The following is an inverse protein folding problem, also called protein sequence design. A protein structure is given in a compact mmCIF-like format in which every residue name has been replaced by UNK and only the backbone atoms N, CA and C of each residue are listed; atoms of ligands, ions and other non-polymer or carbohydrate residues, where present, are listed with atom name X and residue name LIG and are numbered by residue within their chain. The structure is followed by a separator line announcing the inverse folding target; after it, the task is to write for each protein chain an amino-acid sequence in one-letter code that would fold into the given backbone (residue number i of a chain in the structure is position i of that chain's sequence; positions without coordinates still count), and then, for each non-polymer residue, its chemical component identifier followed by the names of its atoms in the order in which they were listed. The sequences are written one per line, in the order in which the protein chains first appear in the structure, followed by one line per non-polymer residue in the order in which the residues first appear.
data_IF_512253568958
#
_entry.id   IF_512253568958
#
_cell.length_a   1.000
_cell.length_b   1.000
_cell.length_c   1.000
_cell.angle_alpha   90.00
_cell.angle_beta   90.00
_cell.angle_gamma   90.00
#
_symmetry.space_group_name_H-M   'P 1'
#
loop_
_entity.id
_entity.type
_entity.pdbx_description
1 polymer ?
#
# COMPACT_ATOMS: atom_id res chain seq x y z
N UNK A 1 23.25 -6.14 16.29
CA UNK A 1 22.79 -5.80 14.73
C UNK A 1 24.48 -6.16 14.17
N UNK A 2 23.51 -7.24 13.36
CA UNK A 2 24.36 -8.36 12.56
C UNK A 2 24.20 -7.63 11.24
N UNK A 3 25.17 -6.25 10.48
CA UNK A 3 25.61 -6.17 9.30
C UNK A 3 25.75 -7.29 8.21
N UNK A 4 25.13 -7.74 7.65
CA UNK A 4 25.11 -8.16 6.36
C UNK A 4 25.92 -7.32 5.13
N UNK A 5 26.81 -7.58 5.32
CA UNK A 5 27.72 -6.87 4.46
C UNK A 5 27.10 -7.42 2.53
N UNK A 6 26.05 -6.52 2.23
CA UNK A 6 25.99 -7.21 0.77
C UNK A 6 26.73 -5.93 -0.28
N UNK A 7 27.95 -6.36 -0.13
CA UNK A 7 28.88 -5.83 -1.43
C UNK A 7 29.03 -6.30 -2.85
N UNK A 8 28.04 -6.82 -3.07
CA UNK A 8 27.67 -7.18 -4.63
C UNK A 8 26.65 -6.46 -5.60
N UNK A 9 26.67 -4.85 -5.41
CA UNK A 9 26.31 -4.24 -6.88
C UNK A 9 26.38 -2.31 -6.79
N UNK A 10 27.91 -3.02 -7.55
CA UNK A 10 28.86 -1.75 -8.22
C UNK A 10 27.60 -0.86 -8.66
N UNK A 11 27.25 0.36 -8.25
CA UNK A 11 26.92 1.48 -8.67
C UNK A 11 27.97 2.51 -8.64
N UNK A 12 28.09 2.40 -9.95
CA UNK A 12 29.20 3.56 -11.06
C UNK A 12 28.51 4.63 -10.87
N UNK A 13 28.85 5.65 -9.41
CA UNK A 13 28.00 6.88 -9.49
C UNK A 13 29.01 7.99 -10.07
N UNK A 14 28.60 8.04 -11.11
CA UNK A 14 28.41 9.54 -12.24
C UNK A 14 27.44 10.70 -12.09
N UNK A 15 27.43 11.65 -11.36
CA UNK A 15 27.00 12.32 -11.70
C UNK A 15 25.44 13.28 -12.06
N UNK A 16 24.06 13.07 -11.86
CA UNK A 16 23.21 13.39 -11.66
C UNK A 16 22.19 13.07 -10.59
N UNK A 17 21.76 13.74 -9.44
CA UNK A 17 20.99 13.04 -8.07
C UNK A 17 20.87 11.29 -8.38
N UNK A 18 20.93 10.90 -7.18
CA UNK A 18 20.73 9.28 -7.37
C UNK A 18 19.00 9.01 -7.58
N UNK A 19 19.41 7.76 -8.02
CA UNK A 19 17.57 7.71 -8.62
C UNK A 19 16.83 7.50 -7.30
N UNK A 20 15.47 7.97 -7.59
CA UNK A 20 14.77 8.10 -6.21
C UNK A 20 12.90 7.68 -6.78
N UNK A 21 12.70 6.83 -5.26
CA UNK A 21 11.38 6.36 -5.42
C UNK A 21 10.35 6.50 -4.91
N UNK A 22 9.13 7.08 -5.93
CA UNK A 22 7.62 7.53 -5.66
C UNK A 22 6.69 6.85 -5.52
N UNK A 23 5.60 7.18 -4.84
CA UNK A 23 4.38 6.35 -4.61
C UNK A 23 3.64 7.04 -6.11
N UNK A 24 2.92 6.66 -6.48
CA UNK A 24 1.23 6.63 -7.21
C UNK A 24 0.04 6.00 -6.32
N UNK A 25 -0.21 6.60 -6.20
CA UNK A 25 -1.71 5.77 -4.97
C UNK A 25 -2.75 5.62 -6.44
N UNK A 26 -3.21 4.12 -6.56
CA UNK A 26 -4.17 4.01 -7.58
C UNK A 26 -5.65 3.78 -6.50
N UNK A 27 -6.04 4.34 -5.91
CA UNK A 27 -7.42 3.52 -4.52
C UNK A 27 -7.93 4.92 -5.26
N UNK A 28 -8.32 5.81 -5.84
CA UNK A 28 -9.04 6.02 -6.31
C UNK A 28 -9.80 5.58 -7.42
N UNK A 29 -9.21 4.98 -8.35
CA UNK A 29 -9.26 4.29 -10.08
C UNK A 29 -9.17 2.49 -9.42
N UNK A 30 -8.50 2.04 -9.02
CA UNK A 30 -8.13 0.33 -8.81
C UNK A 30 -9.51 0.18 -7.73
N UNK A 31 -8.49 0.44 -6.46
CA UNK A 31 -9.06 0.40 -5.51
C UNK A 31 -10.80 0.44 -5.30
N UNK A 32 -11.51 1.67 -6.10
CA UNK A 32 -12.99 1.72 -5.95
C UNK A 32 -13.64 0.79 -6.85
N UNK A 33 -12.53 0.17 -7.41
CA UNK A 33 -13.46 -1.29 -8.50
C UNK A 33 -13.60 -2.51 -7.48
N UNK A 34 -12.84 -2.32 -6.68
CA UNK A 34 -13.25 -3.73 -5.50
C UNK A 34 -14.66 -3.90 -5.72
N UNK A 35 -14.89 -5.55 -6.11
CA UNK A 35 -16.32 -5.65 -6.37
C UNK A 35 -16.95 -6.23 -4.48
N UNK A 36 -17.80 -5.79 -4.66
CA UNK A 36 -19.39 -5.45 -3.02
C UNK A 36 -18.84 -4.06 -2.43
N UNK A 37 -18.32 -3.41 -3.04
CA UNK A 37 -17.48 -2.07 -2.28
C UNK A 37 -18.19 -0.67 -2.89
N UNK A 38 -18.20 0.37 -2.32
CA UNK A 38 -18.27 1.62 -3.41
C UNK A 38 -18.10 2.61 -2.57
N UNK A 39 -17.34 3.90 -3.47
CA UNK A 39 -16.87 4.89 -2.17
C UNK A 39 -17.64 6.12 -3.29
N UNK A 40 -18.01 7.23 -2.43
CA UNK A 40 -18.57 8.25 -2.70
C UNK A 40 -17.86 9.44 -3.51
N UNK A 41 -18.17 9.69 -4.04
CA UNK A 41 -17.45 11.30 -4.91
C UNK A 41 -16.56 12.08 -3.77
N UNK A 42 -17.10 11.88 -2.58
CA UNK A 42 -16.82 13.13 -1.41
C UNK A 42 -16.01 12.16 -0.67
N UNK A 43 -16.53 10.32 -0.69
CA UNK A 43 -15.21 9.62 0.12
C UNK A 43 -13.67 9.90 -1.14
N UNK A 44 -14.11 9.80 -2.65
CA UNK A 44 -12.55 9.69 -3.24
C UNK A 44 -12.22 10.97 -2.80
N UNK A 45 -12.65 12.10 -2.67
CA UNK A 45 -12.00 13.49 -2.21
C UNK A 45 -11.49 13.42 -0.94
N UNK A 46 -11.99 12.85 -0.37
CA UNK A 46 -10.79 12.55 1.35
C UNK A 46 -9.71 11.67 0.91
N UNK A 47 -10.09 10.24 -0.03
CA UNK A 47 -8.75 9.94 -0.37
C UNK A 47 -7.23 10.65 -0.78
N UNK A 48 -7.86 11.79 -1.69
CA UNK A 48 -6.94 12.34 -1.95
C UNK A 48 -6.61 13.17 -1.22
N UNK A 49 -7.38 13.94 -0.10
CA UNK A 49 -7.32 14.79 1.09
C UNK A 49 -5.84 13.92 1.62
N UNK A 50 -6.14 12.54 2.22
CA UNK A 50 -5.05 11.94 2.89
C UNK A 50 -3.86 11.79 2.36
N UNK A 51 -3.67 11.17 1.04
CA UNK A 51 -2.59 11.20 0.09
C UNK A 51 -1.54 12.22 0.29
N UNK A 52 -2.40 13.62 0.15
CA UNK A 52 -1.13 14.70 0.30
C UNK A 52 -0.94 15.28 1.55
N UNK A 53 -1.75 15.15 3.22
CA UNK A 53 -1.47 14.75 3.90
C UNK A 53 -0.14 13.88 4.25
N UNK A 54 -0.33 12.76 3.93
CA UNK A 54 0.82 11.55 3.95
C UNK A 54 1.40 12.01 3.21
N UNK A 55 1.84 12.71 1.76
CA UNK A 55 2.53 13.28 1.21
C UNK A 55 2.91 12.11 0.34
N UNK A 56 1.97 12.15 -0.40
CA UNK A 56 2.15 11.16 -1.89
C UNK A 56 2.34 11.50 -3.11
N UNK A 57 3.17 11.26 -4.00
CA UNK A 57 3.85 11.76 -5.09
C UNK A 57 2.03 12.33 -6.39
N UNK A 58 1.56 11.39 -6.42
CA UNK A 58 0.93 11.27 -7.34
C UNK A 58 -0.45 10.54 -7.22
N UNK A 59 -1.64 10.77 -7.28
CA UNK A 59 -3.45 9.80 -7.09
C UNK A 59 -4.09 9.86 -8.54
N UNK A 60 -4.31 8.89 -9.06
CA UNK A 60 -4.44 8.37 -10.49
C UNK A 60 -6.23 8.70 -9.97
N UNK A 61 -6.98 9.51 -10.11
CA UNK A 61 -8.54 10.05 -9.55
C UNK A 61 -9.65 9.24 -9.87
N UNK A 62 -9.12 8.86 -11.23
CA UNK A 62 -10.26 7.89 -12.41
C UNK A 62 -10.24 8.09 -13.34
N UNK A 63 -11.78 7.99 -14.10
CA UNK A 63 -12.10 8.23 -15.39
C UNK A 63 -12.61 9.76 -16.16
N UNK A 64 -11.61 10.32 -16.62
CA UNK A 64 -12.04 11.72 -16.97
C UNK A 64 -12.75 11.37 -17.95
N UNK A 65 -12.63 10.40 -19.00
CA UNK A 65 -13.53 10.27 -20.24
C UNK A 65 -15.14 9.38 -20.04
N UNK A 66 -15.50 9.37 -18.72
CA UNK A 66 -16.82 8.85 -18.44
C UNK A 66 -17.61 9.78 -18.04
N UNK A 67 -18.57 10.08 -18.69
CA UNK A 67 -19.55 11.64 -18.31
C UNK A 67 -19.89 11.69 -16.73
N UNK A 68 -20.31 10.38 -16.34
CA UNK A 68 -20.78 10.68 -14.91
C UNK A 68 -19.10 10.86 -13.75
N UNK A 69 -18.07 11.18 -14.17
CA UNK A 69 -17.01 10.95 -13.75
C UNK A 69 -16.54 12.73 -13.70
N UNK A 70 -16.86 13.38 -14.91
CA UNK A 70 -16.35 14.42 -15.28
C UNK A 70 -16.74 16.07 -14.12
N UNK A 71 -18.09 15.66 -13.47
CA UNK A 71 -18.02 16.45 -12.32
C UNK A 71 -17.41 16.49 -11.32
N UNK A 72 -16.65 15.39 -10.92
CA UNK A 72 -16.09 15.12 -9.67
C UNK A 72 -14.35 15.44 -10.07
N UNK A 73 -13.95 14.88 -11.37
CA UNK A 73 -12.77 15.60 -11.83
C UNK A 73 -12.68 16.89 -11.89
N UNK A 74 -13.34 17.81 -11.94
CA UNK A 74 -13.38 19.14 -11.96
C UNK A 74 -13.31 19.69 -10.94
N UNK A 75 -14.09 19.21 -9.67
CA UNK A 75 -13.98 19.74 -8.12
C UNK A 75 -12.82 19.23 -8.00
N UNK A 76 -12.16 18.11 -8.40
CA UNK A 76 -10.68 17.76 -7.79
C UNK A 76 -9.95 18.87 -8.20
N UNK A 77 -9.77 19.17 -9.59
CA UNK A 77 -9.05 20.21 -10.36
C UNK A 77 -9.07 21.55 -9.38
N UNK A 78 -10.29 21.83 -8.77
CA UNK A 78 -10.94 22.90 -8.31
C UNK A 78 -9.97 22.66 -6.88
N UNK A 79 -10.13 21.98 -6.39
CA UNK A 79 -9.44 21.79 -5.02
C UNK A 79 -8.24 21.84 -4.81
N UNK A 80 -7.61 20.93 -5.84
CA UNK A 80 -6.21 21.06 -6.03
C UNK A 80 -5.18 22.55 -5.76
N UNK A 81 -5.81 23.69 -7.29
CA UNK A 81 -6.01 24.92 -7.15
C UNK A 81 -6.07 25.25 -6.10
N UNK A 82 -7.16 24.98 -5.14
CA UNK A 82 -6.76 25.76 -3.64
C UNK A 82 -6.37 25.44 -2.98
N UNK A 83 -5.27 24.59 -3.09
CA UNK A 83 -4.26 23.96 -1.83
C UNK A 83 -4.48 23.09 -1.30
N UNK A 84 -5.85 22.58 -1.64
CA UNK A 84 -6.69 21.32 -0.26
C UNK A 84 -5.46 19.83 -0.52
N UNK A 85 -5.27 19.66 -1.01
CA UNK A 85 -4.17 18.62 -1.44
C UNK A 85 -2.84 18.33 -1.80
N UNK A 86 -1.90 19.87 -0.74
CA UNK A 86 -0.61 20.37 -0.99
C UNK A 86 -0.33 19.92 -2.47
N UNK A 87 0.73 19.54 -2.17
CA UNK A 87 1.89 18.85 -3.49
C UNK A 87 1.25 17.80 -4.62
N UNK A 88 0.20 17.33 -3.98
CA UNK A 88 -0.08 15.97 -4.56
C UNK A 88 -0.39 16.08 -5.87
N UNK A 89 -0.21 15.28 -7.01
CA UNK A 89 -0.39 15.71 -8.06
C UNK A 89 -1.48 14.49 -8.60
N UNK A 90 -2.28 15.32 -9.08
CA UNK A 90 -3.82 14.27 -9.97
C UNK A 90 -3.72 13.79 -11.14
N UNK A 91 -3.87 12.81 -11.64
CA UNK A 91 -3.64 12.09 -12.84
C UNK A 91 -5.21 11.37 -13.04
N UNK A 92 -5.28 11.19 -14.32
CA UNK A 92 -6.54 10.93 -14.83
C UNK A 92 -6.07 9.28 -15.65
N UNK A 93 -6.83 8.35 -15.56
CA UNK A 93 -6.40 7.08 -15.75
C UNK A 93 -7.57 6.86 -17.78
N UNK A 94 -7.47 6.65 -18.42
CA UNK A 94 -7.82 6.17 -19.97
C UNK A 94 -7.51 5.03 -20.44
N UNK A 95 -8.29 4.63 -21.34
CA UNK A 95 -8.13 3.25 -22.28
C UNK A 95 -7.49 3.80 -23.16
N UNK A 96 -6.01 3.82 -23.78
CA UNK A 96 -5.06 3.93 -24.91
C UNK A 96 -5.78 3.90 -25.97
N UNK A 97 -7.06 4.95 -27.02
CA UNK A 97 -7.85 4.84 -27.16
C UNK A 97 -7.93 6.71 -27.78
N UNK A 98 -7.11 6.93 -28.59
CA UNK A 98 -7.36 8.66 -28.41
C UNK A 98 -8.50 9.33 -28.50
N UNK A 99 -10.04 8.80 -28.70
CA UNK A 99 -11.12 9.48 -28.75
C UNK A 99 -11.14 9.53 -26.86
N UNK A 100 -10.99 8.61 -26.50
CA UNK A 100 -11.31 8.56 -24.45
C UNK A 100 -10.49 9.73 -24.11
N UNK A 101 -9.21 9.59 -24.92
CA UNK A 101 -7.75 10.95 -24.24
C UNK A 101 -8.58 11.71 -24.55
N UNK A 102 -8.99 12.29 -25.72
CA UNK A 102 -9.66 13.64 -26.19
C UNK A 102 -10.56 14.53 -25.62
N UNK A 103 -11.55 13.21 -25.54
CA UNK A 103 -12.33 13.53 -24.14
C UNK A 103 -12.14 14.25 -22.65
N UNK A 104 -11.12 13.54 -22.32
CA UNK A 104 -10.73 13.31 -20.69
C UNK A 104 -9.36 14.86 -21.15
N UNK A 105 -8.82 15.21 -21.71
CA UNK A 105 -8.35 16.68 -21.81
C UNK A 105 -9.06 17.67 -22.18
N UNK A 106 -10.41 17.67 -22.40
CA UNK A 106 -11.16 18.65 -22.10
C UNK A 106 -11.98 19.04 -21.17
N UNK A 107 -11.63 17.88 -19.82
CA UNK A 107 -12.17 18.40 -18.41
C UNK A 107 -11.40 19.11 -17.86
N UNK A 108 -12.02 20.33 -17.79
CA UNK A 108 -11.50 21.50 -17.18
C UNK A 108 -12.26 22.32 -15.96
N UNK A 109 -11.73 22.87 -15.24
CA UNK A 109 -11.95 23.50 -14.02
C UNK A 109 -11.17 25.20 -14.19
N UNK A 110 -11.54 26.16 -14.07
CA UNK A 110 -11.62 27.51 -13.89
C UNK A 110 -9.92 27.71 -15.07
N UNK A 111 -10.11 26.98 -16.29
CA UNK A 111 -9.43 27.14 -17.76
C UNK A 111 -8.36 25.80 -17.31
N UNK A 112 -7.94 25.52 -15.91
CA UNK A 112 -7.09 24.38 -15.71
C UNK A 112 -7.21 23.18 -15.97
N UNK A 113 -6.95 21.93 -16.83
CA UNK A 113 -7.35 20.97 -16.77
C UNK A 113 -6.06 19.62 -15.73
N UNK A 114 -6.67 18.60 -16.09
CA UNK A 114 -5.42 17.37 -15.60
C UNK A 114 -3.97 17.85 -16.05
N UNK A 115 -2.68 17.56 -15.44
CA UNK A 115 -1.63 17.63 -16.08
C UNK A 115 -1.01 16.37 -16.79
N UNK A 116 -1.60 15.03 -15.98
CA UNK A 116 -0.92 14.09 -15.98
C UNK A 116 -2.22 12.77 -16.16
N UNK A 117 -1.59 11.94 -17.23
CA UNK A 117 -2.17 11.18 -17.77
C UNK A 117 -1.89 9.64 -17.65
N UNK A 118 -2.32 8.92 -17.49
CA UNK A 118 -2.31 7.22 -17.44
C UNK A 118 -2.97 6.21 -18.59
N UNK A 119 -2.62 6.05 -19.31
CA UNK A 119 -3.22 5.45 -20.82
C UNK A 119 -2.86 3.87 -20.91
N UNK A 120 -3.96 3.24 -21.22
CA UNK A 120 -4.19 1.59 -20.72
C UNK A 120 -4.62 1.08 -22.27
N UNK A 121 -3.80 -0.05 -22.49
CA UNK A 121 -3.90 -0.90 -23.46
C UNK A 121 -3.47 -2.58 -23.47
N UNK A 122 -3.84 -3.90 -23.13
CA UNK A 122 -3.37 -4.73 -23.45
C UNK A 122 -2.54 -5.28 -24.35
N UNK A 123 -1.45 -5.64 -23.70
CA UNK A 123 0.03 -6.14 -24.21
C UNK A 123 0.61 -7.58 -25.06
N UNK A 124 -0.24 -8.62 -24.01
CA UNK A 124 -0.08 -9.99 -23.95
C UNK A 124 -0.33 -10.52 -25.23
N UNK A 125 -0.09 -11.42 -26.14
CA UNK A 125 -0.71 -12.55 -26.93
C UNK A 125 -1.90 -13.07 -26.18
N UNK A 126 -1.80 -13.46 -24.98
CA UNK A 126 -3.06 -13.86 -24.35
C UNK A 126 -4.27 -13.54 -24.65
N UNK A 127 -4.07 -12.26 -24.09
CA UNK A 127 -5.53 -10.94 -24.07
C UNK A 127 -5.43 -10.62 -25.54
N UNK A 128 -4.81 -10.61 -26.50
CA UNK A 128 -4.88 -10.08 -27.83
C UNK A 128 -6.07 -11.45 -28.42
N UNK A 129 -5.57 -12.45 -28.07
CA UNK A 129 -6.42 -13.51 -28.76
C UNK A 129 -7.71 -13.37 -27.99
N UNK A 130 -8.06 -13.52 -26.89
CA UNK A 130 -9.06 -14.18 -25.85
C UNK A 130 -9.81 -12.73 -25.41
N UNK A 131 -9.14 -11.85 -24.98
CA UNK A 131 -9.78 -10.48 -24.50
C UNK A 131 -10.66 -9.50 -26.23
N UNK A 132 -9.67 -9.67 -27.04
CA UNK A 132 -9.97 -8.88 -27.75
C UNK A 132 -10.51 -9.48 -29.47
N UNK A 133 -10.03 -11.12 -28.85
CA UNK A 133 -10.85 -11.49 -29.97
C UNK A 133 -10.22 -11.73 -31.82
N UNK A 134 -8.74 -11.51 -31.50
CA UNK A 134 -8.12 -11.37 -32.49
C UNK A 134 -8.13 -9.95 -33.38
N UNK A 135 -8.93 -9.00 -32.88
CA UNK A 135 -9.16 -7.48 -33.14
C UNK A 135 -7.84 -6.71 -33.43
N UNK A 136 -7.31 -6.63 -32.54
CA UNK A 136 -6.37 -6.23 -32.21
C UNK A 136 -4.89 -7.03 -32.61
N UNK A 137 -3.64 -6.66 -33.16
CA UNK A 137 -2.58 -7.06 -33.38
C UNK A 137 -1.73 -6.23 -32.38
N UNK A 138 -0.19 -6.73 -32.40
CA UNK A 138 0.65 -6.15 -31.80
C UNK A 138 1.32 -4.91 -32.24
N UNK A 139 0.89 -4.80 -33.74
CA UNK A 139 1.51 -3.44 -34.27
C UNK A 139 -0.06 -2.97 -34.29
N UNK A 140 -1.34 -2.99 -34.20
CA UNK A 140 -2.79 -1.86 -34.04
C UNK A 140 -2.09 -1.36 -32.69
N UNK A 141 -1.88 -2.15 -31.12
CA UNK A 141 -1.53 -2.14 -30.35
C UNK A 141 -0.25 -0.66 -30.11
N UNK A 142 0.77 -1.40 -30.61
CA UNK A 142 1.73 0.43 -30.52
C UNK A 142 0.85 1.33 -31.75
N UNK A 143 0.05 1.47 -32.41
CA UNK A 143 -0.61 2.40 -33.10
C UNK A 143 -1.60 3.00 -32.40
N UNK A 144 -2.40 2.49 -32.21
CA UNK A 144 -3.52 3.38 -30.75
C UNK A 144 -2.97 3.30 -29.90
N UNK A 145 -2.28 3.07 -29.34
CA UNK A 145 -1.10 4.04 -27.51
C UNK A 145 -0.48 4.88 -28.34
N UNK A 146 0.20 5.06 -29.06
CA UNK A 146 1.36 6.08 -29.61
C UNK A 146 0.40 7.38 -30.06
N UNK A 147 -0.93 6.67 -30.91
CA UNK A 147 -1.84 7.92 -31.19
C UNK A 147 -2.32 8.85 -29.85
N UNK A 148 -2.65 8.13 -28.82
CA UNK A 148 -3.38 8.48 -27.72
C UNK A 148 -2.42 8.83 -26.62
N UNK A 149 -1.26 8.55 -26.84
CA UNK A 149 0.43 9.33 -26.21
C UNK A 149 0.00 10.72 -26.86
N UNK A 150 0.32 10.75 -28.08
CA UNK A 150 0.34 12.18 -28.71
C UNK A 150 -1.26 13.19 -28.56
N UNK A 151 -2.20 12.60 -28.58
CA UNK A 151 -3.53 12.89 -28.17
C UNK A 151 -3.48 13.73 -26.84
N UNK A 152 -2.41 13.20 -26.04
CA UNK A 152 -2.75 13.87 -24.07
C UNK A 152 -1.39 14.69 -24.50
N UNK A 153 -0.99 14.59 -25.00
CA UNK A 153 0.52 15.96 -24.86
C UNK A 153 -0.15 16.83 -26.28
N UNK A 154 -0.84 16.72 -26.99
CA UNK A 154 -1.19 17.63 -28.07
C UNK A 154 -2.46 18.81 -26.86
N UNK A 155 -3.12 18.10 -26.20
CA UNK A 155 -4.29 18.02 -25.07
C UNK A 155 -3.54 19.21 -24.00
N UNK A 156 -2.39 19.00 -23.77
CA UNK A 156 -1.74 19.73 -22.57
C UNK A 156 -1.04 19.11 -21.36
N UNK A 157 -1.44 17.54 -21.64
CA UNK A 157 -1.02 16.55 -20.44
C UNK A 157 1.00 16.76 -20.27
N UNK A 158 1.55 17.64 -19.03
CA UNK A 158 2.85 17.55 -18.67
C UNK A 158 3.66 16.12 -18.89
N UNK A 159 2.77 14.80 -18.22
CA UNK A 159 3.86 13.96 -17.72
C UNK A 159 2.34 12.82 -18.43
N UNK A 160 2.51 11.41 -19.21
CA UNK A 160 1.92 10.58 -19.96
C UNK A 160 2.82 9.22 -19.68
N UNK A 161 2.32 8.53 -18.48
CA UNK A 161 2.12 7.28 -18.60
C UNK A 161 1.46 5.72 -19.64
N UNK A 162 2.09 5.06 -19.67
CA UNK A 162 1.84 4.27 -20.44
C UNK A 162 1.18 2.28 -19.88
N UNK A 163 0.33 2.43 -19.75
CA UNK A 163 0.19 0.87 -18.95
C UNK A 163 0.00 0.04 -20.25
N UNK A 164 1.32 -1.33 -19.57
CA UNK A 164 1.04 -2.52 -20.70
C UNK A 164 0.52 -3.51 -19.46
N UNK A 165 -0.89 -3.46 -19.99
CA UNK A 165 -2.00 -4.69 -18.98
C UNK A 165 -1.65 -5.80 -19.35
N UNK A 166 -1.46 -6.86 -18.43
CA UNK A 166 -0.99 -7.97 -18.71
C UNK A 166 0.40 -8.18 -18.83
N UNK A 167 1.12 -7.12 -18.32
CA UNK A 167 2.64 -6.91 -18.66
C UNK A 167 3.65 -8.50 -18.16
N UNK A 168 3.27 -8.84 -17.06
CA UNK A 168 3.57 -10.19 -16.97
C UNK A 168 3.22 -11.42 -17.65
N UNK A 169 2.57 -10.82 -18.60
CA UNK A 169 2.29 -12.51 -19.71
C UNK A 169 3.01 -11.80 -21.12
N UNK A 170 3.48 -10.49 -20.81
CA UNK A 170 4.00 -9.80 -22.51
C UNK A 170 4.84 -10.89 -22.77
N UNK A 171 5.47 -10.66 -23.81
CA UNK A 171 6.67 -11.05 -24.38
C UNK A 171 7.83 -10.23 -24.15
N UNK A 172 8.78 -10.36 -23.80
CA UNK A 172 9.64 -9.47 -23.05
C UNK A 172 10.22 -8.02 -24.55
N UNK A 173 10.94 -8.97 -25.69
CA UNK A 173 10.91 -7.79 -27.43
C UNK A 173 9.82 -7.08 -27.56
N UNK A 174 8.80 -7.71 -27.32
CA UNK A 174 7.54 -6.64 -27.75
C UNK A 174 7.18 -5.58 -26.46
N UNK A 175 7.42 -5.54 -25.38
CA UNK A 175 7.30 -5.29 -24.30
C UNK A 175 8.35 -4.02 -24.60
N UNK A 176 9.30 -4.50 -24.47
CA UNK A 176 10.80 -3.34 -25.34
C UNK A 176 10.07 -2.13 -25.82
N UNK A 177 9.49 -3.06 -27.69
CA UNK A 177 9.12 -2.47 -28.64
C UNK A 177 8.05 -1.13 -27.94
N UNK A 178 6.98 -1.75 -27.30
CA UNK A 178 5.77 -0.83 -27.20
C UNK A 178 6.31 0.01 -26.43
N UNK A 179 7.31 -0.04 -25.26
CA UNK A 179 7.83 1.04 -24.27
C UNK A 179 8.49 2.19 -25.14
N UNK A 180 9.54 1.52 -26.36
CA UNK A 180 10.08 2.48 -27.27
C UNK A 180 9.47 3.51 -27.94
N UNK A 181 8.49 2.94 -28.76
CA UNK A 181 7.38 3.37 -29.75
C UNK A 181 6.89 4.28 -28.84
N UNK A 182 6.27 4.05 -27.48
CA UNK A 182 5.64 5.32 -26.19
C UNK A 182 6.33 6.14 -26.24
N UNK A 183 7.36 5.77 -26.09
CA UNK A 183 8.82 7.15 -25.74
C UNK A 183 8.71 8.46 -26.90
N UNK A 184 8.95 7.58 -28.04
CA UNK A 184 8.90 8.36 -29.51
C UNK A 184 7.59 9.35 -29.53
N UNK A 185 6.80 8.82 -28.90
CA UNK A 185 5.29 9.25 -28.89
C UNK A 185 5.25 10.49 -28.18
N UNK A 186 6.23 10.56 -26.77
CA UNK A 186 5.85 11.65 -26.14
C UNK A 186 5.96 10.81 -24.30
N UNK A 187 5.63 9.72 -24.45
CA UNK A 187 5.36 9.05 -22.73
C UNK A 187 6.68 9.35 -22.02
N UNK A 188 6.71 9.70 -20.98
CA UNK A 188 7.36 9.63 -19.96
C UNK A 188 7.44 8.49 -18.69
N UNK A 189 6.87 7.46 -18.92
CA UNK A 189 6.77 6.15 -18.18
C UNK A 189 5.87 4.93 -18.75
N UNK A 190 6.59 3.71 -18.67
CA UNK A 190 5.74 2.94 -18.94
C UNK A 190 5.57 2.18 -17.61
N UNK A 191 3.79 1.41 -17.65
CA UNK A 191 3.32 1.19 -16.67
C UNK A 191 3.60 -0.66 -16.67
N UNK A 192 4.32 -1.05 -16.16
CA UNK A 192 4.35 -3.02 -16.01
C UNK A 192 4.04 -3.51 -15.32
N UNK A 193 2.23 -3.95 -15.67
CA UNK A 193 0.60 -4.36 -15.41
C UNK A 193 1.37 -6.30 -15.03
N UNK A 194 1.43 -6.34 -13.69
CA UNK A 194 1.27 -7.85 -13.08
C UNK A 194 -0.32 -8.20 -12.84
N UNK A 195 -1.23 -7.79 -14.05
CA UNK A 195 -2.58 -7.96 -14.08
C UNK A 195 -3.32 -9.43 -13.16
N UNK A 196 -2.53 -10.24 -13.08
CA UNK A 196 -2.92 -11.70 -12.35
C UNK A 196 -2.17 -11.96 -11.54
N UNK A 197 -1.65 -10.85 -10.99
CA UNK A 197 -0.64 -11.51 -9.96
C UNK A 197 0.28 -12.43 -9.80
N UNK A 198 0.60 -13.16 -11.22
CA UNK A 198 1.07 -13.99 -11.47
C UNK A 198 2.91 -14.09 -11.43
N UNK A 199 3.40 -12.66 -10.91
CA UNK A 199 4.84 -12.78 -11.46
C UNK A 199 5.53 -13.05 -9.61
N UNK A 200 6.96 -13.20 -9.88
CA UNK A 200 7.67 -13.03 -8.47
C UNK A 200 8.50 -12.15 -8.35
N UNK A 201 9.28 -12.27 -7.08
CA UNK A 201 9.66 -10.64 -6.79
C UNK A 201 11.50 -10.83 -8.10
N UNK A 202 11.89 -12.09 -8.11
CA UNK A 202 13.14 -12.07 -8.65
C UNK A 202 13.19 -11.93 -10.49
N UNK A 203 11.78 -12.62 -10.49
CA UNK A 203 11.53 -12.31 -12.19
C UNK A 203 10.94 -11.22 -12.56
N UNK A 204 10.28 -10.38 -11.61
CA UNK A 204 9.82 -8.87 -11.60
C UNK A 204 11.37 -7.89 -12.02
N UNK A 205 12.04 -8.06 -10.75
CA UNK A 205 13.37 -7.30 -10.80
C UNK A 205 14.53 -7.52 -11.83
N UNK A 206 14.70 -8.43 -12.10
CA UNK A 206 15.16 -9.15 -14.00
C UNK A 206 14.50 -8.34 -14.68
N UNK A 207 13.00 -8.24 -15.06
CA UNK A 207 12.09 -7.94 -16.01
C UNK A 207 12.62 -6.20 -15.93
N UNK A 208 12.40 -5.23 -15.08
CA UNK A 208 12.90 -4.32 -15.09
C UNK A 208 14.06 -3.30 -14.93
N UNK A 209 14.75 -4.32 -14.48
CA UNK A 209 15.99 -3.79 -14.90
C UNK A 209 16.45 -4.07 -16.31
N UNK A 210 15.86 -4.86 -17.08
CA UNK A 210 16.05 -5.29 -18.63
C UNK A 210 15.89 -3.81 -18.88
N UNK A 211 14.16 -3.50 -19.04
CA UNK A 211 13.37 -3.06 -19.51
C UNK A 211 13.37 -1.33 -19.49
N UNK A 212 13.99 -1.08 -18.04
CA UNK A 212 14.44 0.53 -17.98
C UNK A 212 15.40 0.67 -18.36
N UNK A 213 16.77 -0.23 -18.61
CA UNK A 213 17.84 -0.15 -19.20
C UNK A 213 17.64 -0.09 -20.61
N UNK A 214 16.98 -0.78 -21.83
CA UNK A 214 17.28 -0.64 -22.66
C UNK A 214 16.02 0.24 -23.41
N UNK A 215 14.74 0.92 -22.59
CA UNK A 215 14.10 1.96 -22.87
C UNK A 215 14.99 3.70 -22.32
N UNK A 216 15.50 3.50 -21.38
CA UNK A 216 16.06 4.33 -20.94
C UNK A 216 15.01 5.38 -20.07
N UNK A 217 13.96 4.52 -19.78
CA UNK A 217 12.48 6.13 -18.86
C UNK A 217 12.09 4.53 -17.90
N UNK A 218 11.60 5.21 -17.09
CA UNK A 218 10.92 4.18 -15.49
C UNK A 218 10.21 3.59 -16.05
N UNK A 219 9.90 2.55 -15.31
CA UNK A 219 9.23 1.04 -15.41
C UNK A 219 8.53 1.19 -14.04
N UNK A 220 7.02 1.53 -14.29
CA UNK A 220 6.22 2.01 -13.41
C UNK A 220 5.60 0.60 -12.81
N UNK A 221 5.83 -0.10 -11.29
CA UNK A 221 5.22 -0.76 -10.76
C UNK A 221 3.67 -1.35 -10.75
N UNK A 222 2.70 -1.86 -11.22
CA UNK A 222 1.22 -2.73 -10.96
C UNK A 222 0.89 -3.92 -10.57
N UNK A 223 0.95 -4.22 -9.17
CA UNK A 223 0.94 -5.27 -8.82
C UNK A 223 -0.49 -5.84 -8.14
N UNK A 224 -1.10 -6.79 -8.54
CA UNK A 224 -2.16 -7.51 -7.84
C UNK A 224 -1.74 -8.79 -7.15
N UNK A 225 -2.49 -9.05 -5.94
CA UNK A 225 -2.21 -9.87 -4.69
C UNK A 225 -2.51 -11.05 -4.80
N UNK A 226 -2.61 -11.55 -5.92
CA UNK A 226 -3.78 -13.00 -6.08
C UNK A 226 -3.14 -14.14 -5.62
N UNK A 227 -1.35 -13.86 -5.50
CA UNK A 227 -0.64 -14.89 -4.45
C UNK A 227 -0.16 -14.53 -3.28
N UNK A 228 -0.41 -13.22 -2.96
CA UNK A 228 0.00 -12.69 -1.30
C UNK A 228 1.49 -11.63 -1.95
N UNK A 229 1.92 -11.97 -3.09
CA UNK A 229 2.87 -11.07 -3.06
C UNK A 229 3.55 -9.72 -3.95
N UNK A 230 2.00 -9.05 -3.88
CA UNK A 230 2.09 -7.41 -4.77
C UNK A 230 3.13 -6.55 -3.69
N UNK A 231 3.21 -6.62 -2.54
CA UNK A 231 4.30 -5.62 -2.36
C UNK A 231 5.75 -6.06 -2.62
N UNK A 232 5.93 -7.18 -1.86
CA UNK A 232 7.09 -7.84 -2.91
C UNK A 232 7.58 -7.53 -3.79
N UNK A 233 6.56 -7.90 -5.13
CA UNK A 233 6.71 -7.82 -6.11
C UNK A 233 7.10 -6.15 -6.76
N UNK A 234 5.84 -5.24 -6.19
CA UNK A 234 6.43 -3.77 -6.20
C UNK A 234 7.64 -3.65 -6.08
N UNK A 235 8.49 -3.95 -4.73
CA UNK A 235 9.75 -3.82 -4.04
C UNK A 235 11.00 -4.14 -4.82
N UNK A 236 10.48 -5.34 -5.41
CA UNK A 236 11.94 -5.78 -6.55
C UNK A 236 11.80 -5.24 -8.02
N UNK A 237 10.19 -4.84 -8.29
CA UNK A 237 10.76 -4.00 -9.33
C UNK A 237 11.19 -2.27 -9.28
N UNK A 238 10.98 -1.89 -8.14
CA UNK A 238 11.37 -0.82 -8.25
C UNK A 238 12.81 -1.05 -7.51
N UNK A 239 13.39 -2.03 -7.00
CA UNK A 239 15.20 -2.05 -7.41
C UNK A 239 15.73 -2.43 -8.30
N UNK A 240 14.90 -3.19 -9.61
CA UNK A 240 15.32 -2.99 -10.68
C UNK A 240 15.46 -2.07 -11.30
N UNK A 241 14.32 -1.25 -11.62
CA UNK A 241 14.54 0.45 -12.00
C UNK A 241 15.84 0.89 -11.75
N UNK A 242 16.10 0.97 -9.91
CA UNK A 242 17.44 1.98 -9.37
C UNK A 242 18.41 1.24 -10.19
N UNK A 243 18.63 -0.08 -10.32
CA UNK A 243 19.81 -0.69 -10.93
C UNK A 243 20.08 -0.25 -12.11
N UNK A 244 18.97 0.03 -12.83
CA UNK A 244 18.99 0.68 -14.39
C UNK A 244 19.48 2.08 -14.36
N UNK A 245 19.65 3.00 -13.50
CA UNK A 245 19.69 3.94 -12.98
C UNK A 245 18.56 5.03 -13.07
N UNK A 246 17.23 4.62 -12.73
CA UNK A 246 15.88 5.39 -13.40
C UNK A 246 14.99 5.43 -12.21
N UNK A 247 14.71 6.23 -11.57
CA UNK A 247 13.55 6.32 -10.73
C UNK A 247 12.47 5.48 -10.72
N UNK A 248 12.00 5.38 -9.45
CA UNK A 248 11.16 3.94 -9.27
C UNK A 248 9.89 4.51 -9.07
N UNK A 249 8.89 4.07 -9.55
CA UNK A 249 7.71 4.58 -9.46
C UNK A 249 6.51 3.43 -9.39
N UNK A 250 5.75 3.48 -7.57
CA UNK A 250 4.99 2.51 -7.06
C UNK A 250 3.82 2.39 -7.28
N UNK A 251 3.11 1.86 -7.81
CA UNK A 251 1.49 1.88 -7.47
C UNK A 251 0.73 1.06 -6.48
N UNK A 252 0.34 1.73 -5.67
CA UNK A 252 -0.10 1.21 -4.43
C UNK A 252 -1.32 1.38 -4.44
N UNK A 253 -2.16 1.02 -3.29
CA UNK A 253 -3.58 1.26 -2.51
C UNK A 253 -3.71 1.19 -1.04
N UNK A 254 -4.35 2.28 -0.24
CA UNK A 254 -4.06 1.67 0.93
C UNK A 254 -5.25 0.71 1.59
N UNK A 255 -4.67 0.12 2.51
CA UNK A 255 -4.73 -1.03 2.84
C UNK A 255 -4.72 -1.97 1.76
N UNK A 256 -4.11 -2.26 0.56
CA UNK A 256 -4.06 -2.84 -0.01
C UNK A 256 -5.50 -2.92 -1.54
N UNK A 257 -6.59 -2.41 -1.35
CA UNK A 257 -7.12 -2.48 -1.74
C UNK A 257 -8.01 -3.03 -3.40
N UNK A 258 -8.76 -3.34 -3.88
CA UNK A 258 -8.51 -3.10 -5.33
C UNK A 258 -9.07 -4.54 -5.74
N UNK A 259 -9.06 -4.75 -7.45
CA UNK A 259 -9.64 -5.66 -7.91
C UNK A 259 -9.57 -7.30 -7.47
N UNK A 260 -10.00 -7.99 -7.16
CA UNK A 260 -9.71 -9.45 -6.69
C UNK A 260 -9.14 -9.77 -5.28
N UNK A 261 -7.75 -10.06 -5.13
CA UNK A 261 -7.37 -10.10 -3.98
C UNK A 261 -6.67 -8.89 -3.54
N UNK A 262 -6.94 -7.74 -4.37
CA UNK A 262 -6.16 -6.09 -3.95
C UNK A 262 -4.88 -5.97 -4.85
N UNK A 263 -4.10 -4.82 -4.48
CA UNK A 263 -3.13 -4.22 -4.62
C UNK A 263 -2.44 -4.49 -3.52
N UNK A 264 -0.59 -4.03 -3.96
CA UNK A 264 0.15 -3.83 -3.02
C UNK A 264 -0.37 -2.34 -1.90
N UNK A 265 -0.18 -2.91 -0.62
CA UNK A 265 -0.71 -1.97 0.04
C UNK A 265 0.43 -0.66 0.33
N UNK A 266 -0.52 0.51 0.21
CA UNK A 266 0.47 1.28 0.41
C UNK A 266 1.78 1.82 1.89
N UNK A 267 0.78 1.45 3.09
CA UNK A 267 1.51 1.94 3.93
C UNK A 267 2.55 0.39 4.20
N UNK A 268 2.50 -0.76 3.75
CA UNK A 268 3.39 -2.08 3.87
C UNK A 268 4.62 -1.76 3.16
N UNK A 269 4.33 -0.99 1.54
CA UNK A 269 5.66 -1.29 0.82
C UNK A 269 6.39 0.41 1.58
N UNK A 270 5.65 1.11 1.97
CA UNK A 270 6.43 2.54 2.43
C UNK A 270 7.41 1.82 3.75
N UNK A 271 7.03 1.20 4.25
CA UNK A 271 7.61 0.56 5.99
C UNK A 271 8.24 0.14 5.12
N UNK A 272 8.62 -0.71 4.54
CA UNK A 272 9.47 -1.90 4.17
C UNK A 272 10.74 -0.93 3.19
N UNK A 273 10.47 -0.57 2.43
CA UNK A 273 11.71 0.39 2.05
C UNK A 273 12.07 1.46 3.09
N UNK A 274 11.76 1.65 3.92
CA UNK A 274 12.19 2.61 5.26
C UNK A 274 13.12 1.53 6.18
N UNK A 275 12.49 0.74 6.60
CA UNK A 275 12.88 -0.76 7.69
C UNK A 275 13.84 -1.59 6.68
N UNK A 276 13.51 -1.83 5.77
CA UNK A 276 14.53 -3.46 5.24
C UNK A 276 15.22 -2.80 3.92
N UNK A 277 14.68 -1.82 3.04
CA UNK A 277 15.56 -1.29 1.89
C UNK A 277 16.26 -0.25 2.30
N UNK A 278 17.04 -0.14 2.98
CA UNK A 278 17.68 1.62 3.73
C UNK A 278 18.49 2.09 2.82
N UNK A 279 18.24 3.34 2.02
CA UNK A 279 18.41 4.39 0.83
C UNK A 279 19.96 4.53 1.34
N UNK A 280 20.40 4.28 2.36
CA UNK A 280 22.20 4.56 2.35
C UNK A 280 22.67 2.76 2.15
N UNK A 281 22.34 1.85 2.29
CA UNK A 281 22.19 0.24 1.67
C UNK A 281 22.34 0.45 0.12
N UNK A 282 21.40 1.12 0.03
CA UNK A 282 20.93 0.75 -1.87
C UNK A 282 21.23 1.66 -2.50
N UNK A 283 21.59 2.78 -2.34
CA UNK A 283 21.80 4.33 -2.74
C UNK A 283 20.57 5.03 -3.73
N UNK A 284 19.47 4.64 -2.90
CA UNK A 284 18.21 5.61 -3.47
C UNK A 284 17.22 5.99 -1.92
N UNK A 285 16.62 7.24 -2.45
CA UNK A 285 15.93 7.45 -1.63
C UNK A 285 14.11 7.83 -1.92
N UNK A 286 13.32 7.77 -0.76
CA UNK A 286 11.82 7.80 -0.82
C UNK A 286 11.89 9.61 -1.47
N UNK A 287 11.62 9.82 -2.85
CA UNK A 287 11.86 11.41 -3.10
C UNK A 287 10.28 12.07 -2.91
N UNK A 288 9.79 11.08 -2.39
CA UNK A 288 8.41 11.36 -1.51
C UNK A 288 8.68 12.28 -0.24
N UNK A 289 8.01 13.42 0.29
CA UNK A 289 7.89 13.82 1.49
C UNK A 289 7.13 13.08 2.50
N UNK A 290 7.49 12.02 2.53
CA UNK A 290 6.25 11.12 3.21
C UNK A 290 6.19 11.17 4.94
N UNK A 291 5.05 11.16 5.62
CA UNK A 291 4.74 11.97 6.88
C UNK A 291 3.64 10.83 7.56
N UNK A 292 4.24 9.95 8.11
CA UNK A 292 3.51 8.66 8.31
C UNK A 292 2.93 9.00 9.56
N UNK A 293 3.05 10.11 9.89
CA UNK A 293 1.89 10.60 11.41
C UNK A 293 0.37 10.64 11.05
N UNK A 294 0.40 10.38 9.80
CA UNK A 294 -1.50 10.34 8.70
C UNK A 294 -1.59 8.92 8.22
N UNK A 295 -0.33 7.92 8.67
CA UNK A 295 -1.00 6.39 7.78
C UNK A 295 -1.87 5.96 8.44
N UNK A 296 -2.16 6.02 9.74
CA UNK A 296 -2.67 5.11 10.94
C UNK A 296 -4.19 6.09 10.48
N UNK A 297 -4.62 7.44 10.31
CA UNK A 297 -5.78 7.89 10.01
C UNK A 297 -6.20 7.38 8.77
N UNK A 298 -5.83 7.14 7.55
CA UNK A 298 -5.47 7.30 6.94
C UNK A 298 -6.64 5.83 6.56
N UNK A 299 -5.79 4.86 7.06
CA UNK A 299 -6.28 3.18 6.82
C UNK A 299 -7.55 2.91 7.63
N UNK A 300 -7.34 3.59 8.99
CA UNK A 300 -8.77 3.25 9.30
C UNK A 300 -9.77 4.43 8.76
N UNK A 301 -9.85 5.37 8.28
CA UNK A 301 -10.94 6.14 7.43
C UNK A 301 -11.33 5.22 6.31
N UNK A 302 -10.28 4.81 5.53
CA UNK A 302 -10.21 4.05 4.65
C UNK A 302 -11.26 3.14 4.72
N UNK A 303 -10.50 2.38 6.00
CA UNK A 303 -11.65 0.60 6.33
C UNK A 303 -12.84 1.31 6.01
N UNK A 304 -13.53 2.49 7.04
CA UNK A 304 -14.57 2.77 7.61
C UNK A 304 -15.32 3.18 6.08
N UNK A 305 -14.97 4.04 5.12
CA UNK A 305 -15.22 4.16 4.05
C UNK A 305 -15.69 3.28 2.92
N UNK A 306 -14.68 2.47 2.50
CA UNK A 306 -14.95 1.33 1.77
C UNK A 306 -15.78 0.02 3.10
N UNK A 307 -16.38 -0.15 3.94
CA UNK A 307 -16.88 -0.84 4.55
C UNK A 307 -16.42 -2.26 4.65
N UNK A 308 -14.64 -2.09 4.54
CA UNK A 308 -13.88 -3.10 4.50
C UNK A 308 -12.99 -3.30 5.72
N UNK A 309 -13.54 -4.05 7.28
CA UNK A 309 -12.60 -4.09 8.41
C UNK A 309 -11.35 -4.73 8.30
N UNK A 310 -10.27 -3.96 8.57
CA UNK A 310 -8.78 -4.28 8.66
C UNK A 310 -8.79 -5.23 9.30
N UNK A 311 -7.79 -6.28 8.68
CA UNK A 311 -7.45 -7.49 9.66
C UNK A 311 -6.78 -7.01 10.57
N UNK A 312 -6.76 -7.70 11.59
CA UNK A 312 -6.32 -7.91 13.09
C UNK A 312 -4.29 -7.55 13.32
N UNK A 313 -4.34 -8.25 12.09
CA UNK A 313 -2.62 -8.61 11.55
C UNK A 313 -2.01 -7.48 10.48
N UNK A 314 -2.99 -6.19 9.86
CA UNK A 314 -2.66 -6.12 9.13
C UNK A 314 -1.24 -4.64 9.36
N UNK A 315 -0.40 -5.07 8.64
CA UNK A 315 0.87 -3.86 8.64
C UNK A 315 0.59 -2.67 9.31
N UNK A 316 1.34 -2.34 10.49
CA UNK A 316 1.51 -0.83 11.15
C UNK A 316 0.02 -0.44 11.46
N UNK A 317 -0.92 -1.16 11.38
CA UNK A 317 -2.60 -0.21 11.57
C UNK A 317 -3.76 -1.27 12.20
N UNK A 318 -3.38 -3.08 12.03
CA UNK A 318 -4.42 -3.55 12.57
C UNK A 318 -3.96 -3.81 13.82
N UNK A 319 -5.26 -4.30 14.94
CA UNK A 319 -5.37 -3.99 16.07
C UNK A 319 -4.20 -4.91 16.89
N UNK A 320 -3.62 -6.00 16.34
CA UNK A 320 -2.38 -6.78 16.49
C UNK A 320 -0.89 -6.18 16.37
N UNK A 321 -0.78 -5.43 15.49
CA UNK A 321 0.53 -4.74 14.83
C UNK A 321 1.27 -4.75 16.19
N UNK A 322 0.87 -4.28 17.00
CA UNK A 322 2.18 -3.62 18.35
C UNK A 322 1.13 -4.39 19.81
N UNK A 323 0.67 -5.31 19.32
CA UNK A 323 0.07 -6.01 20.66
C UNK A 323 1.02 -7.36 20.86
N UNK A 324 0.94 -7.95 22.22
CA UNK A 324 1.63 -8.48 23.04
C UNK A 324 0.65 -9.53 23.67
N UNK A 325 1.10 -11.04 23.50
CA UNK A 325 0.36 -11.97 24.88
C UNK A 325 1.42 -12.87 24.82
N UNK A 326 2.37 -13.58 24.28
CA UNK A 326 3.32 -14.38 24.63
C UNK A 326 3.93 -13.68 26.13
N UNK A 327 3.83 -14.55 26.89
CA UNK A 327 4.98 -14.05 27.86
C UNK A 327 6.39 -13.60 27.61
N UNK A 328 7.02 -14.07 26.85
CA UNK A 328 8.44 -13.92 26.42
C UNK A 328 8.35 -12.49 25.75
N UNK A 329 7.47 -12.32 24.68
CA UNK A 329 7.45 -11.21 24.02
C UNK A 329 7.22 -9.83 25.09
N UNK A 330 5.96 -10.27 25.68
CA UNK A 330 5.64 -9.12 26.89
C UNK A 330 6.38 -8.57 27.49
N UNK A 331 7.01 -9.55 27.96
CA UNK A 331 8.28 -9.30 29.20
C UNK A 331 9.64 -8.45 28.18
N UNK A 332 9.56 -8.47 27.23
CA UNK A 332 11.08 -8.60 26.19
C UNK A 332 10.29 -7.13 25.86
N UNK A 333 9.38 -6.78 25.39
CA UNK A 333 8.47 -5.69 24.92
C UNK A 333 8.47 -4.49 26.22
N UNK A 334 8.14 -5.16 27.45
CA UNK A 334 8.40 -4.16 28.67
C UNK A 334 9.64 -3.79 28.94
N UNK A 335 10.40 -4.27 28.67
CA UNK A 335 11.85 -3.87 28.90
C UNK A 335 11.95 -2.89 27.76
N UNK A 336 12.02 -3.08 27.13
CA UNK A 336 12.62 -2.66 25.61
C UNK A 336 11.68 -2.93 24.10
N UNK A 337 10.70 -1.84 23.81
CA UNK A 337 9.82 -2.56 22.59
C UNK A 337 10.59 -3.00 21.22
N UNK A 338 12.28 -2.47 21.04
CA UNK A 338 12.80 -2.79 20.09
C UNK A 338 13.33 -4.19 20.16
N UNK A 339 13.04 -4.86 21.20
CA UNK A 339 13.40 -6.31 21.17
C UNK A 339 12.48 -7.10 20.08
N UNK A 340 11.02 -7.07 20.11
CA UNK A 340 9.83 -7.00 19.38
C UNK A 340 9.36 -6.55 18.33
N UNK A 341 9.40 -5.37 18.44
CA UNK A 341 9.35 -4.21 17.37
C UNK A 341 10.17 -3.49 16.38
N UNK A 342 9.76 -3.70 14.87
CA UNK A 342 10.98 -3.12 14.23
C UNK A 342 10.79 -1.48 13.79
N UNK A 343 9.36 -0.71 14.44
CA UNK A 343 9.40 0.63 14.33
C UNK A 343 8.21 1.09 15.07
N UNK A 344 8.85 1.99 15.54
CA UNK A 344 7.99 2.88 16.56
C UNK A 344 6.31 2.87 16.13
N UNK A 345 5.58 2.53 17.08
CA UNK A 345 4.17 2.72 17.22
C UNK A 345 3.45 4.06 16.89
N UNK A 346 4.36 5.01 17.46
CA UNK A 346 4.36 6.39 17.69
C UNK A 346 4.07 7.14 15.99
N UNK A 347 5.31 6.57 15.16
CA UNK A 347 5.74 6.89 14.19
C UNK A 347 4.16 7.19 13.19
N UNK A 348 3.19 6.16 13.97
CA UNK A 348 2.40 5.85 12.81
C UNK A 348 1.05 7.05 12.72
N UNK A 349 1.26 7.81 13.93
CA UNK A 349 0.46 8.62 13.84
C UNK A 349 -0.59 8.62 15.03
N UNK A 350 -1.24 9.04 15.84
CA UNK A 350 -2.61 8.81 17.16
C UNK A 350 -3.72 7.76 16.04
N UNK A 351 -4.38 7.30 17.30
CA UNK A 351 -5.71 6.61 16.77
C UNK A 351 -6.65 8.02 17.06
N UNK A 352 -7.87 8.08 15.94
CA UNK A 352 -8.75 8.46 16.29
C UNK A 352 -9.41 8.89 17.45
N UNK A 353 -10.07 9.65 18.43
CA UNK A 353 -10.51 9.95 19.86
C UNK A 353 -11.81 8.45 19.70
N UNK A 354 -12.80 8.64 18.57
CA UNK A 354 -13.44 7.93 18.39
C UNK A 354 -13.43 6.10 18.60
N UNK A 355 -11.99 6.13 17.97
CA UNK A 355 -12.24 4.46 17.80
C UNK A 355 -11.73 3.66 19.32
N UNK A 356 -12.24 3.83 20.22
CA UNK A 356 -12.44 3.16 21.43
C UNK A 356 -12.33 1.89 21.16
N UNK A 357 -11.26 1.44 22.15
CA UNK A 357 -10.57 0.19 22.68
C UNK A 357 -9.03 0.47 22.75
N UNK A 358 -8.74 -0.69 23.42
CA UNK A 358 -7.17 -0.89 23.50
C UNK A 358 -6.56 -0.90 22.49
N UNK A 359 -5.92 0.36 21.67
CA UNK A 359 -4.87 0.21 20.67
C UNK A 359 -3.29 0.46 20.99
N UNK A 360 -2.52 0.29 20.10
CA UNK A 360 -1.26 1.29 19.86
C UNK A 360 -0.77 -0.52 20.66
N UNK A 361 0.82 -0.12 21.25
CA UNK A 361 0.91 -0.83 22.22
C UNK A 361 0.66 -1.48 23.51
N UNK A 362 -0.16 -2.36 23.49
CA UNK A 362 -0.48 -3.09 24.56
C UNK A 362 -0.14 -5.04 25.41
N UNK A 363 -0.36 -5.03 26.63
CA UNK A 363 -0.15 -6.25 26.61
C UNK A 363 -1.26 -7.20 27.04
N UNK A 364 -1.25 -7.97 26.52
CA UNK A 364 -2.93 -8.61 26.79
C UNK A 364 -2.39 -9.59 27.84
N UNK A 365 -3.56 -10.36 28.18
CA UNK A 365 -3.31 -12.02 28.72
C UNK A 365 -3.61 -13.11 28.06
N UNK A 366 -3.31 -14.15 28.24
CA UNK A 366 -3.34 -14.76 27.17
C UNK A 366 -3.14 -16.64 27.62
N UNK A 367 -3.51 -17.55 27.22
CA UNK A 367 -3.41 -18.79 28.01
C UNK A 367 -1.44 -18.79 28.45
N UNK A 368 -0.83 -18.19 27.17
CA UNK A 368 0.20 -18.75 26.82
C UNK A 368 1.38 -17.01 27.72
N UNK A 369 0.51 -16.60 28.84
CA UNK A 369 0.71 -14.95 29.21
C UNK A 369 2.01 -15.78 30.12
N UNK A 370 2.74 -14.82 30.51
CA UNK A 370 3.36 -15.06 31.61
C UNK A 370 3.36 -13.79 32.78
N UNK A 371 3.88 -14.08 34.11
CA UNK A 371 3.78 -13.41 35.08
C UNK A 371 4.20 -11.80 35.06
N UNK A 372 4.83 -10.86 34.37
CA UNK A 372 5.42 -10.02 33.94
C UNK A 372 4.17 -9.42 32.97
N UNK A 373 3.55 -9.95 32.34
CA UNK A 373 2.43 -9.59 31.59
C UNK A 373 1.46 -9.39 32.47
N UNK A 374 1.25 -10.29 33.46
CA UNK A 374 -0.04 -10.68 34.25
C UNK A 374 -0.08 -9.34 35.02
N UNK A 375 1.30 -8.98 35.64
CA UNK A 375 1.62 -7.87 36.62
C UNK A 375 1.29 -6.62 35.97
N UNK A 376 1.92 -6.42 35.42
CA UNK A 376 1.37 -5.20 34.17
C UNK A 376 0.33 -4.96 34.06
N UNK A 377 -0.81 -5.95 33.47
CA UNK A 377 -2.38 -5.46 33.52
C UNK A 377 -2.76 -4.96 34.62
N UNK A 378 -2.55 -6.20 35.80
CA UNK A 378 -3.05 -6.11 37.50
C UNK A 378 -2.62 -4.49 37.37
N UNK A 379 -1.90 -3.90 37.81
CA UNK A 379 -0.85 -2.36 37.81
C UNK A 379 -1.54 -1.56 36.97
N UNK A 380 -1.52 -1.50 35.84
CA UNK A 380 -2.65 -0.79 34.36
C UNK A 380 -4.07 -0.67 35.37
N UNK A 381 -4.75 -1.24 35.66
CA UNK A 381 -5.80 -1.77 36.52
C UNK A 381 -6.02 -1.61 37.89
N UNK A 382 -5.30 -0.45 38.44
CA UNK A 382 -4.81 -0.19 39.90
C UNK A 382 -5.83 -1.39 41.02
N UNK A 383 -5.52 -2.67 40.35
CA UNK A 383 -5.60 -4.26 40.80
C UNK A 383 -5.20 -4.82 41.42
N UNK A 384 -5.10 -4.88 43.11
CA UNK A 384 -4.18 -5.90 43.82
C UNK A 384 -5.01 -7.42 44.14
N UNK A 385 -4.11 -8.49 43.16
CA UNK A 385 -4.47 -9.72 43.44
C UNK A 385 -4.81 -10.38 44.95
N UNK A 386 -5.87 -10.36 45.70
CA UNK A 386 -6.17 -11.39 46.60
C UNK A 386 -5.23 -12.62 46.80
N UNK A 387 -4.80 -13.15 45.53
CA UNK A 387 -4.16 -13.97 46.02
C UNK A 387 -3.22 -14.07 44.51
N UNK A 388 -2.07 -13.44 44.05
CA UNK A 388 -1.31 -13.57 43.02
C UNK A 388 -1.11 -14.88 42.42
N UNK A 389 -0.61 -15.56 43.07
CA UNK A 389 -0.32 -16.92 42.15
C UNK A 389 -1.56 -18.09 41.61
N UNK A 390 -2.63 -17.68 42.61
CA UNK A 390 -4.02 -18.68 41.97
C UNK A 390 -4.90 -17.30 40.93
N UNK A 391 -4.41 -16.54 41.17
CA UNK A 391 -5.37 -15.31 40.27
C UNK A 391 -4.38 -15.47 38.67
N UNK A 392 -3.32 -15.66 38.92
CA UNK A 392 -2.33 -15.89 37.43
C UNK A 392 -2.99 -17.10 36.98
N UNK A 393 -3.09 -18.41 37.68
CA UNK A 393 -3.05 -19.78 37.17
C UNK A 393 -5.02 -19.50 36.66
N UNK A 394 -5.31 -18.73 37.41
CA UNK A 394 -7.21 -18.66 36.63
C UNK A 394 -7.13 -17.78 35.50
N UNK A 395 -6.23 -16.52 35.25
CA UNK A 395 -6.42 -15.81 34.42
C UNK A 395 -5.88 -16.43 32.89
N UNK A 396 -5.01 -17.71 33.06
CA UNK A 396 -4.18 -18.82 32.34
C UNK A 396 -5.67 -20.10 31.66
N UNK A 397 -6.15 -20.29 32.58
CA UNK A 397 -7.14 -21.06 32.68
C UNK A 397 -8.57 -20.60 31.73
N UNK A 398 -8.76 -19.60 32.00
CA UNK A 398 -9.64 -18.93 31.98
C UNK A 398 -9.57 -18.32 30.26
N UNK A 399 -8.31 -17.54 30.00
CA UNK A 399 -7.98 -17.67 28.32
C UNK A 399 -8.09 -18.98 27.75
N UNK A 400 -7.53 -20.17 28.23
CA UNK A 400 -7.69 -21.18 27.68
C UNK A 400 -9.01 -21.17 27.16
N UNK A 401 -9.94 -20.94 27.70
CA UNK A 401 -11.37 -21.30 27.15
C UNK A 401 -12.48 -19.92 26.77
N UNK A 402 -11.61 -18.95 26.02
CA UNK A 402 -11.89 -18.16 25.04
C UNK A 402 -11.66 -17.98 24.27
N UNK A 403 -11.81 -17.55 22.58
CA UNK A 403 -11.46 -16.99 21.74
C UNK A 403 -10.90 -15.61 21.71
N UNK A 404 -11.15 -14.97 22.65
CA UNK A 404 -10.10 -13.40 23.42
C UNK A 404 -9.54 -13.08 24.33
N UNK A 405 -9.02 -12.10 24.44
CA UNK A 405 -8.57 -11.74 25.72
C UNK A 405 -9.65 -11.44 26.62
N UNK A 406 -9.34 -11.72 28.03
CA UNK A 406 -9.93 -11.24 29.44
C UNK A 406 -10.93 -10.27 29.07
N UNK A 407 -11.74 -9.41 29.54
CA UNK A 407 -12.41 -7.90 29.68
C UNK A 407 -11.86 -7.43 31.09
N UNK A 408 -11.40 -6.55 31.34
CA UNK A 408 -11.44 -5.77 32.70
C UNK A 408 -12.05 -5.97 33.94
N UNK A 409 -13.46 -6.25 33.51
CA UNK A 409 -14.44 -6.60 34.24
C UNK A 409 -14.19 -7.94 34.90
N UNK A 410 -13.41 -8.81 33.63
CA UNK A 410 -13.33 -10.89 33.77
C UNK A 410 -11.94 -10.57 34.88
N UNK A 411 -10.75 -9.66 34.62
CA UNK A 411 -9.60 -9.96 35.41
C UNK A 411 -9.70 -9.37 37.12
N UNK A 412 -10.64 -8.20 36.86
CA UNK A 412 -11.00 -7.56 38.36
C UNK A 412 -11.52 -8.75 39.40
N UNK A 413 -12.84 -9.77 38.43
CA UNK A 413 -13.56 -10.00 39.28
C UNK A 413 -12.32 -11.64 39.96
N UNK A 414 -11.70 -11.94 38.69
CA UNK A 414 -10.55 -12.91 39.12
C UNK A 414 -9.45 -12.47 39.85
N UNK A 415 -9.40 -11.41 40.11
CA UNK A 415 -8.51 -11.08 41.05
C UNK A 415 -8.95 -10.98 42.31
N UNK A 416 -10.06 -10.55 42.64
CA UNK A 416 -10.99 -9.99 43.99
C UNK A 416 -11.37 -11.46 44.58
N UNK A 417 -11.81 -12.58 43.95
CA UNK A 417 -12.26 -13.84 43.90
C UNK A 417 -11.39 -14.97 43.29
N UNK A 418 -10.33 -14.82 43.70
CA UNK A 418 -9.73 -15.90 43.00
C UNK A 418 -9.90 -17.42 43.75
N UNK A 419 -10.46 -17.36 45.36
CA UNK A 419 -10.30 -18.66 45.88
C UNK A 419 -11.77 -19.34 45.22
N UNK A 420 -12.77 -18.50 45.19
CA UNK A 420 -14.28 -18.73 44.55
C UNK A 420 -14.24 -19.38 43.10
N UNK A 421 -13.42 -18.65 42.20
CA UNK A 421 -13.33 -19.31 41.00
C UNK A 421 -13.02 -20.35 40.51
N UNK A 422 -11.82 -20.27 41.70
CA UNK A 422 -10.94 -21.80 41.54
C UNK A 422 -11.94 -23.15 41.51
N UNK A 423 -12.99 -22.60 41.99
CA UNK A 423 -13.76 -24.10 41.94
C UNK A 423 -14.99 -24.35 40.67
N UNK A 424 -14.77 -23.53 39.50
CA UNK A 424 -15.10 -23.21 38.57
C UNK A 424 -14.28 -24.63 38.02
N UNK A 425 -12.96 -24.61 38.23
CA UNK A 425 -12.03 -25.51 37.75
C UNK A 425 -11.43 -26.68 38.95
N UNK A 426 -12.00 -27.02 39.48
CA UNK A 426 -11.81 -28.21 40.62
C UNK A 426 -11.12 -29.38 40.01
N UNK A 427 -10.24 -29.71 40.22
CA UNK A 427 -9.49 -30.72 39.20
C UNK A 427 -8.15 -30.29 38.48
N UNK A 428 -8.22 -29.64 38.20
CA UNK A 428 -7.22 -28.34 37.24
C UNK A 428 -6.54 -27.89 37.89
N UNK A 429 -5.95 -27.64 39.41
CA UNK A 429 -5.54 -26.09 39.79
C UNK A 429 -4.92 -27.36 40.95
N UNK A 430 -4.27 -28.42 41.18
CA UNK A 430 -3.83 -29.05 41.94
C UNK A 430 -2.44 -29.20 41.65
#
# INVERSE_FOLDING_TARGET
MILVNIDTYGFDCQSEGMPQIHFLDVTNRDGVQTARTGLSKFGKTMVNFYLGRLGVAQSEIGFPFLFHEVPYVRAQIALAEAGAFGDLRLSGWCRGVPQDVEKAVQVRAGGKGLAHYNLSISTSDYMLANKFRGKLDRDAVIREMTAAVRAAKAGGARTVGVNAEDGSRTDDGFLTEFALAAKEAGADRVRYCDTIGGDTPDRIRERFAKLASAVGMPVETHCHNDLGLAVANSIHGALGDLQAGQDAWINTCVNGIGERSGNADLLSTILAFRHAFDPQVNGSEIGDPIDLSWARRFALWASYAFGQPLPYNQVGVGRNAFAHESGIHADGALKDHGNYELYDDETLGPFPDDWHARRGRVVLTGEYGGKAGFRHVMDGLGVEPADEELSFKLVQLCNAQTSRPLTDDELRLIAEYPRELALLFSGAIE
#
